data_IF_563513967889
#
_entry.id   IF_563513967889
#
_cell.length_a   1.000
_cell.length_b   1.000
_cell.length_c   1.000
_cell.angle_alpha   90.00
_cell.angle_beta   90.00
_cell.angle_gamma   90.00
#
_symmetry.space_group_name_H-M   'P 1'
#
loop_
_entity.id
_entity.type
_entity.pdbx_description
1 polymer ?
#
# COMPACT_ATOMS: atom_id res chain seq x y z
N UNK A 1 -16.93 8.15 14.46
CA UNK A 1 -18.46 7.60 13.72
C UNK A 1 -17.93 6.40 12.93
N UNK A 2 -17.63 5.42 13.16
CA UNK A 2 -16.82 4.14 11.75
C UNK A 2 -18.02 3.62 11.23
N UNK A 3 -18.37 4.52 9.69
CA UNK A 3 -19.12 3.27 8.44
C UNK A 3 -18.97 1.68 9.11
N UNK A 4 -19.61 1.55 9.57
CA UNK A 4 -19.92 0.20 9.52
C UNK A 4 -20.24 -0.48 7.76
N UNK A 5 -19.11 -0.82 7.24
CA UNK A 5 -19.32 -1.75 6.05
C UNK A 5 -20.98 -1.96 6.41
N UNK A 6 -22.50 -2.09 5.93
CA UNK A 6 -23.37 -3.30 5.69
C UNK A 6 -23.01 -4.37 5.49
N UNK A 7 -23.68 -5.48 5.96
CA UNK A 7 -23.59 -6.95 5.69
C UNK A 7 -24.05 -7.68 4.40
N UNK A 8 -23.30 -7.48 3.28
CA UNK A 8 -23.64 -7.97 2.16
C UNK A 8 -22.74 -9.46 1.88
N UNK A 9 -23.83 -10.62 2.12
CA UNK A 9 -23.09 -11.68 1.57
C UNK A 9 -22.37 -11.83 0.11
N UNK A 10 -21.21 -12.16 0.57
CA UNK A 10 -20.49 -12.42 -0.29
C UNK A 10 -20.14 -13.55 -1.42
N UNK A 11 -20.98 -14.00 -1.14
CA UNK A 11 -21.58 -15.49 -2.42
C UNK A 11 -21.67 -14.62 -3.40
N UNK A 12 -20.86 -13.35 -3.85
CA UNK A 12 -20.87 -13.12 -5.84
C UNK A 12 -20.58 -14.02 -6.16
N UNK A 13 -21.65 -14.93 -6.54
CA UNK A 13 -21.23 -16.01 -8.00
C UNK A 13 -20.61 -14.82 -9.22
N UNK A 14 -19.40 -15.36 -9.28
CA UNK A 14 -18.66 -14.61 -10.33
C UNK A 14 -19.47 -14.58 -11.90
N UNK A 15 -19.56 -12.79 -11.86
CA UNK A 15 -20.52 -13.27 -13.39
C UNK A 15 -19.77 -13.85 -14.33
N UNK A 16 -20.38 -14.76 -14.82
CA UNK A 16 -20.46 -15.75 -15.88
C UNK A 16 -19.75 -15.05 -16.94
N UNK A 17 -18.09 -15.26 -17.51
CA UNK A 17 -17.53 -14.65 -18.54
C UNK A 17 -18.12 -14.43 -20.02
N UNK A 18 -19.37 -13.43 -20.51
CA UNK A 18 -19.75 -13.37 -21.64
C UNK A 18 -18.94 -14.06 -23.05
N UNK A 19 -19.76 -14.86 -23.75
CA UNK A 19 -18.61 -15.65 -25.14
C UNK A 19 -19.08 -14.47 -25.83
N UNK A 20 -18.11 -14.88 -26.78
CA UNK A 20 -17.94 -13.83 -27.93
C UNK A 20 -19.04 -13.44 -28.73
N UNK A 21 -20.02 -14.57 -28.66
CA UNK A 21 -21.49 -14.43 -29.51
C UNK A 21 -22.41 -13.09 -28.52
N UNK A 22 -22.19 -13.20 -27.43
CA UNK A 22 -22.60 -12.66 -26.86
C UNK A 22 -21.79 -10.54 -26.84
N UNK A 23 -20.43 -10.61 -26.64
CA UNK A 23 -19.52 -9.45 -27.21
C UNK A 23 -19.84 -8.94 -28.44
N UNK A 24 -20.04 -9.87 -29.57
CA UNK A 24 -20.03 -9.46 -30.82
C UNK A 24 -21.40 -8.65 -30.93
N UNK A 25 -22.81 -8.84 -29.80
CA UNK A 25 -23.79 -8.28 -29.96
C UNK A 25 -23.70 -6.47 -29.75
N UNK A 26 -22.60 -6.13 -29.13
CA UNK A 26 -22.99 -4.78 -28.51
C UNK A 26 -21.95 -3.87 -29.68
N UNK A 27 -21.99 -2.65 -29.45
CA UNK A 27 -21.26 -1.85 -30.31
C UNK A 27 -19.74 -1.84 -30.55
N UNK A 28 -19.01 -1.48 -31.50
CA UNK A 28 -17.50 -1.91 -31.46
C UNK A 28 -16.37 -1.29 -30.03
N UNK A 29 -17.26 -0.49 -29.67
CA UNK A 29 -16.56 0.62 -28.53
C UNK A 29 -16.95 -0.09 -27.38
N UNK A 30 -17.96 -0.98 -27.14
CA UNK A 30 -18.63 -2.15 -25.54
C UNK A 30 -17.98 -3.18 -26.01
N UNK A 31 -17.43 -3.80 -27.23
CA UNK A 31 -16.62 -4.82 -27.59
C UNK A 31 -15.86 -4.89 -26.56
N UNK A 32 -14.88 -3.61 -27.06
CA UNK A 32 -13.60 -3.71 -26.43
C UNK A 32 -13.86 -3.37 -25.24
N UNK A 33 -14.58 -2.99 -24.16
CA UNK A 33 -14.92 -2.60 -23.19
C UNK A 33 -15.01 -3.57 -22.01
N UNK A 34 -16.02 -4.64 -22.87
CA UNK A 34 -16.24 -5.72 -22.09
C UNK A 34 -15.20 -6.81 -22.46
N UNK A 35 -14.38 -6.68 -23.23
CA UNK A 35 -13.28 -7.96 -23.19
C UNK A 35 -12.37 -7.25 -22.32
N UNK A 36 -11.97 -6.03 -22.27
CA UNK A 36 -10.96 -5.57 -20.75
C UNK A 36 -11.56 -6.24 -19.67
N UNK A 37 -13.01 -5.36 -19.30
CA UNK A 37 -13.67 -5.77 -18.02
C UNK A 37 -13.43 -7.25 -17.87
N UNK A 38 -13.44 -8.26 -18.68
CA UNK A 38 -13.38 -9.57 -18.80
C UNK A 38 -12.35 -10.06 -17.73
N UNK A 39 -11.02 -9.38 -17.97
CA UNK A 39 -9.73 -9.39 -17.33
C UNK A 39 -9.83 -9.35 -15.96
N UNK A 40 -11.01 -7.99 -15.58
CA UNK A 40 -10.36 -7.45 -14.50
C UNK A 40 -12.21 -7.35 -13.97
N UNK A 41 -12.83 -8.79 -13.53
CA UNK A 41 -14.29 -8.49 -13.43
C UNK A 41 -14.65 -7.80 -12.01
N UNK A 42 -13.65 -8.07 -11.20
CA UNK A 42 -13.88 -7.43 -9.23
C UNK A 42 -13.29 -5.77 -9.67
N UNK A 43 -12.85 -5.36 -10.54
CA UNK A 43 -11.78 -4.45 -10.32
C UNK A 43 -13.16 -2.90 -11.27
N UNK A 44 -12.85 -1.98 -10.78
CA UNK A 44 -13.36 -0.87 -11.54
C UNK A 44 -13.07 -0.61 -12.19
N UNK A 45 -13.12 -0.18 -14.02
CA UNK A 45 -12.46 -0.03 -15.10
C UNK A 45 -12.83 1.59 -15.57
N UNK A 46 -11.70 2.39 -15.47
CA UNK A 46 -11.83 3.78 -15.84
C UNK A 46 -11.13 3.79 -17.53
N UNK A 47 -12.49 3.78 -18.07
CA UNK A 47 -12.11 3.77 -19.78
C UNK A 47 -11.69 4.90 -20.75
N UNK A 48 -10.58 5.45 -21.03
CA UNK A 48 -10.44 6.56 -21.44
C UNK A 48 -11.60 7.18 -22.41
N UNK A 49 -12.24 8.19 -22.20
CA UNK A 49 -13.35 8.72 -23.48
C UNK A 49 -12.78 10.15 -23.79
N UNK A 50 -12.30 10.42 -24.46
CA UNK A 50 -12.11 11.93 -24.84
C UNK A 50 -11.26 12.82 -23.91
N UNK A 51 -11.79 13.67 -22.64
CA UNK A 51 -11.48 14.04 -21.87
C UNK A 51 -12.05 13.58 -20.48
N UNK A 52 -12.62 12.52 -21.00
CA UNK A 52 -13.29 11.74 -19.63
C UNK A 52 -12.80 10.29 -19.07
N UNK A 53 -12.78 9.95 -18.07
CA UNK A 53 -12.66 8.09 -17.72
C UNK A 53 -14.38 8.08 -17.41
N UNK A 54 -14.69 7.13 -18.23
CA UNK A 54 -16.23 6.91 -17.90
C UNK A 54 -16.26 4.88 -17.74
N UNK A 55 -17.19 4.81 -16.20
CA UNK A 55 -17.28 3.81 -16.39
C UNK A 55 -18.86 3.43 -16.48
N UNK A 56 -19.24 2.03 -17.11
CA UNK A 56 -20.21 1.38 -17.39
C UNK A 56 -21.02 0.25 -16.57
N UNK A 57 -22.29 0.31 -16.54
CA UNK A 57 -22.96 -0.98 -16.10
C UNK A 57 -22.49 -0.86 -14.44
N UNK A 58 -22.60 -1.92 -13.73
CA UNK A 58 -22.29 -1.96 -12.11
C UNK A 58 -21.06 -1.05 -11.96
N UNK A 59 -20.03 -0.67 -12.52
CA UNK A 59 -19.16 -0.18 -12.22
C UNK A 59 -19.01 1.37 -12.04
N UNK A 60 -20.50 1.83 -13.37
CA UNK A 60 -20.87 3.07 -13.11
C UNK A 60 -21.82 3.49 -11.65
N UNK A 61 -22.70 2.49 -11.47
CA UNK A 61 -23.55 2.53 -10.12
C UNK A 61 -22.67 2.73 -9.08
N UNK A 62 -21.63 1.62 -9.01
CA UNK A 62 -20.79 1.88 -7.73
C UNK A 62 -19.61 3.01 -7.46
N UNK A 63 -19.36 3.78 -8.60
CA UNK A 63 -18.68 4.56 -8.48
C UNK A 63 -19.84 5.54 -8.54
N UNK A 64 -20.25 6.16 -8.78
CA UNK A 64 -21.69 7.05 -8.32
C UNK A 64 -21.62 6.72 -6.81
N UNK A 65 -22.35 6.22 -6.33
CA UNK A 65 -22.07 6.08 -5.02
C UNK A 65 -21.07 6.07 -4.35
N UNK A 66 -20.22 5.78 -4.13
CA UNK A 66 -18.21 5.69 -3.39
C UNK A 66 -17.89 6.99 -3.99
N UNK A 67 -18.17 7.63 -4.92
CA UNK A 67 -17.36 8.71 -5.46
C UNK A 67 -18.39 10.06 -5.87
N UNK A 68 -19.96 10.25 -5.34
CA UNK A 68 -20.61 11.39 -5.41
C UNK A 68 -20.43 11.69 -6.56
N UNK A 69 -21.02 11.03 -7.40
CA UNK A 69 -20.80 11.84 -9.00
C UNK A 69 -22.27 11.27 -9.40
N UNK A 70 -22.65 12.07 -10.63
CA UNK A 70 -23.60 11.77 -11.54
C UNK A 70 -23.54 10.16 -12.21
N UNK A 71 -24.99 9.72 -11.80
CA UNK A 71 -25.23 8.69 -12.94
C UNK A 71 -26.27 8.82 -13.67
N UNK A 72 -25.24 9.11 -15.05
CA UNK A 72 -26.61 8.86 -16.30
C UNK A 72 -26.60 7.30 -17.08
N UNK A 73 -27.33 7.33 -18.78
CA UNK A 73 -27.24 7.07 -19.37
C UNK A 73 -26.86 7.05 -20.59
N UNK A 74 -26.34 6.02 -21.34
CA UNK A 74 -25.43 6.56 -23.15
C UNK A 74 -26.02 5.79 -23.90
N UNK A 75 -26.85 6.26 -24.92
CA UNK A 75 -27.26 5.54 -25.55
C UNK A 75 -28.27 3.77 -25.44
N UNK A 76 -28.18 2.83 -26.10
CA UNK A 76 -28.31 1.28 -26.13
C UNK A 76 -27.11 0.45 -26.30
N UNK A 77 -27.10 -0.41 -26.20
CA UNK A 77 -26.30 -2.07 -26.31
C UNK A 77 -26.74 -3.15 -25.83
N UNK A 78 -26.65 -4.29 -26.71
CA UNK A 78 -27.16 -5.07 -26.26
C UNK A 78 -28.67 -5.17 -25.89
N UNK A 79 -29.39 -4.11 -26.81
CA UNK A 79 -30.99 -4.36 -26.32
C UNK A 79 -31.36 -3.46 -25.17
N UNK A 80 -30.22 -3.00 -24.44
CA UNK A 80 -30.59 -2.01 -23.33
C UNK A 80 -29.64 -0.95 -22.76
N UNK A 81 -30.44 0.19 -22.01
CA UNK A 81 -29.67 1.13 -21.84
C UNK A 81 -28.29 1.21 -20.87
N UNK A 82 -27.14 1.74 -21.52
CA UNK A 82 -25.87 1.55 -20.39
C UNK A 82 -25.79 2.67 -19.45
N UNK A 83 -26.01 1.96 -17.93
CA UNK A 83 -25.42 2.79 -17.09
C UNK A 83 -23.97 3.47 -17.52
N UNK A 84 -23.89 4.74 -17.06
CA UNK A 84 -22.86 5.26 -17.29
C UNK A 84 -22.18 6.98 -16.07
N UNK A 85 -21.62 6.89 -15.69
CA UNK A 85 -20.77 7.54 -14.84
C UNK A 85 -19.13 7.89 -15.20
N UNK A 86 -18.66 9.05 -15.09
CA UNK A 86 -17.41 9.65 -15.20
C UNK A 86 -16.66 10.39 -14.66
N UNK A 87 -15.85 11.08 -14.75
CA UNK A 87 -15.00 12.31 -14.39
C UNK A 87 -14.09 12.92 -15.55
N UNK A 88 -13.51 13.85 -14.85
CA UNK A 88 -12.64 14.35 -15.72
C UNK A 88 -11.31 14.06 -15.70
N UNK A 89 -10.58 13.83 -16.98
CA UNK A 89 -9.17 13.14 -16.81
C UNK A 89 -8.27 14.22 -16.07
N UNK A 90 -8.06 15.61 -16.05
CA UNK A 90 -7.29 16.53 -14.90
C UNK A 90 -8.16 16.39 -13.66
N UNK A 91 -9.09 15.70 -12.99
CA UNK A 91 -9.30 15.03 -11.36
C UNK A 91 -9.08 13.73 -11.51
N UNK A 92 -8.81 13.11 -11.89
CA UNK A 92 -8.58 11.68 -12.20
C UNK A 92 -8.09 11.28 -10.85
N UNK A 93 -6.68 12.02 -10.49
CA UNK A 93 -5.94 11.32 -9.34
C UNK A 93 -6.74 11.62 -7.91
N UNK A 94 -7.57 12.43 -7.76
CA UNK A 94 -8.45 12.80 -6.60
C UNK A 94 -9.20 11.74 -6.56
N UNK A 95 -10.01 11.30 -7.94
CA UNK A 95 -11.24 10.36 -7.22
C UNK A 95 -10.51 8.91 -7.04
N UNK A 96 -9.11 8.72 -7.81
CA UNK A 96 -8.85 7.42 -7.41
C UNK A 96 -7.79 7.51 -6.09
N UNK A 97 -7.34 8.51 -5.47
CA UNK A 97 -7.22 9.17 -3.41
C UNK A 97 -8.29 8.17 -3.04
N UNK A 98 -9.57 9.10 -3.54
CA UNK A 98 -11.02 8.75 -2.68
C UNK A 98 -10.64 6.62 -2.73
N UNK A 99 -11.31 6.57 -3.85
CA UNK A 99 -11.78 4.96 -4.28
C UNK A 99 -10.42 3.88 -3.52
N UNK A 100 -9.43 4.31 -3.56
CA UNK A 100 -7.99 3.68 -2.93
C UNK A 100 -8.11 3.99 -1.35
N UNK A 101 -8.46 4.80 -0.39
CA UNK A 101 -8.92 4.81 1.00
C UNK A 101 -10.27 3.91 1.35
N UNK A 102 -11.17 3.91 0.10
CA UNK A 102 -12.23 2.87 0.26
C UNK A 102 -11.90 1.61 0.39
N UNK A 103 -10.53 1.20 0.06
CA UNK A 103 -9.87 -0.29 -0.41
C UNK A 103 -10.42 -0.37 -2.06
N UNK A 104 -10.85 0.48 -2.78
CA UNK A 104 -11.20 0.17 -3.94
C UNK A 104 -10.09 -0.33 -5.33
N UNK A 105 -9.91 -1.24 -5.86
CA UNK A 105 -8.96 -1.30 -6.71
C UNK A 105 -9.48 -0.56 -8.14
N UNK A 106 -8.72 0.08 -8.78
CA UNK A 106 -9.15 0.46 -10.36
C UNK A 106 -8.08 0.21 -11.23
N UNK A 107 -8.71 -0.17 -12.53
CA UNK A 107 -7.82 -0.61 -13.99
C UNK A 107 -8.47 0.74 -14.53
N UNK A 108 -6.73 1.83 -15.26
CA UNK A 108 -6.74 2.48 -15.76
C UNK A 108 -6.78 1.96 -17.16
N UNK A 109 -7.70 2.06 -18.46
CA UNK A 109 -7.45 1.74 -19.76
C UNK A 109 -7.33 2.94 -20.77
N UNK A 110 -6.30 3.35 -21.23
CA UNK A 110 -5.66 4.20 -22.18
C UNK A 110 -6.08 4.31 -23.65
N UNK A 111 -5.99 5.17 -24.31
CA UNK A 111 -6.48 5.32 -25.62
C UNK A 111 -4.72 5.32 -26.43
N UNK A 112 -4.56 3.99 -27.06
CA UNK A 112 -3.44 3.50 -27.39
C UNK A 112 -3.25 3.86 -29.65
N UNK A 113 -2.12 4.36 -30.01
CA UNK A 113 -1.87 4.73 -31.31
C UNK A 113 -2.12 6.15 -31.46
N UNK A 114 -1.85 6.04 -32.88
CA UNK A 114 -2.21 7.87 -33.58
C UNK A 114 -3.76 7.67 -33.99
N UNK A 115 -4.25 8.99 -33.38
CA UNK A 115 -5.65 9.58 -33.65
C UNK A 115 -5.50 9.57 -35.34
N UNK A 116 -6.64 8.98 -35.54
CA UNK A 116 -6.93 8.81 -37.10
C UNK A 116 -6.37 8.33 -38.11
N UNK A 117 -5.50 6.89 -37.66
CA UNK A 117 -4.91 5.94 -38.65
C UNK A 117 -5.63 4.64 -38.51
N UNK A 118 -6.93 4.20 -38.27
CA UNK A 118 -7.45 3.07 -38.29
C UNK A 118 -8.95 3.98 -38.29
N UNK A 119 -10.25 3.02 -39.38
CA UNK A 119 -11.09 3.11 -39.59
C UNK A 119 -11.93 2.85 -38.15
N UNK A 120 -12.31 3.01 -37.36
CA UNK A 120 -12.63 2.59 -35.85
C UNK A 120 -12.74 3.20 -34.74
N UNK A 121 -13.11 2.66 -33.89
CA UNK A 121 -12.73 3.26 -32.25
C UNK A 121 -11.35 3.18 -32.21
N UNK A 122 -10.63 3.89 -31.49
CA UNK A 122 -9.12 4.23 -31.14
C UNK A 122 -8.69 2.37 -29.93
N UNK A 123 -7.42 2.38 -30.32
CA UNK A 123 -7.20 0.63 -29.69
C UNK A 123 -7.41 1.34 -27.93
N UNK A 124 -7.24 0.69 -27.08
CA UNK A 124 -7.29 0.54 -26.17
C UNK A 124 -6.95 -0.64 -25.26
N UNK A 125 -5.89 -0.06 -24.12
CA UNK A 125 -5.04 -0.78 -23.44
C UNK A 125 -4.96 -0.17 -21.96
N UNK A 126 -4.63 -1.69 -21.32
CA UNK A 126 -4.61 -1.03 -19.89
C UNK A 126 -3.35 -0.82 -19.68
N UNK A 127 -3.55 0.85 -18.95
CA UNK A 127 -1.71 1.41 -18.95
C UNK A 127 -1.42 1.15 -17.12
N UNK A 128 -2.35 1.36 -16.57
CA UNK A 128 -1.89 0.80 -15.46
C UNK A 128 -2.60 0.30 -14.25
N UNK A 129 -2.94 -0.63 -13.14
CA UNK A 129 -3.76 -0.91 -12.08
C UNK A 129 -3.14 -0.23 -10.81
N UNK A 130 -4.48 0.07 -10.51
CA UNK A 130 -4.21 1.18 -9.20
C UNK A 130 -4.85 0.43 -8.20
N UNK A 131 -4.07 -0.13 -7.15
CA UNK A 131 -4.49 -0.87 -6.01
C UNK A 131 -4.06 -0.52 -4.87
N UNK A 132 -4.77 -0.41 -3.60
CA UNK A 132 -4.12 -0.21 -2.20
C UNK A 132 -3.00 -0.29 -1.74
N UNK A 133 -2.52 -1.75 -1.93
CA UNK A 133 -1.01 -1.95 -1.81
C UNK A 133 -0.06 -1.52 -2.63
N UNK A 134 -0.36 -0.84 -3.96
CA UNK A 134 0.85 -1.35 -5.02
C UNK A 134 0.31 0.57 -5.02
N UNK A 135 0.65 1.53 -4.32
CA UNK A 135 0.54 2.91 -4.49
C UNK A 135 2.40 3.51 -4.86
N UNK A 136 2.40 4.23 -5.91
CA UNK A 136 3.72 4.39 -5.64
C UNK A 136 3.85 6.16 -5.70
N UNK A 137 2.34 6.81 -6.78
CA UNK A 137 2.58 8.31 -7.16
C UNK A 137 2.24 8.60 -6.01
N UNK A 138 2.90 10.02 -5.47
CA UNK A 138 2.72 10.81 -4.46
C UNK A 138 1.48 11.46 -4.13
N UNK A 139 0.20 11.79 -5.12
CA UNK A 139 -0.63 12.24 -4.87
C UNK A 139 -1.50 11.22 -4.57
N UNK A 140 -1.32 9.90 -4.29
CA UNK A 140 -2.00 8.76 -3.50
C UNK A 140 -1.74 8.22 -2.29
N UNK A 141 -0.53 8.58 -2.02
CA UNK A 141 0.23 8.27 -1.07
C UNK A 141 0.12 9.25 -0.05
N UNK A 142 -0.23 8.97 1.51
CA UNK A 142 0.25 10.27 2.40
C UNK A 142 1.56 9.89 2.50
N UNK A 143 1.95 11.45 2.71
CA UNK A 143 3.77 11.83 2.65
C UNK A 143 4.12 11.04 4.37
N UNK A 144 3.23 10.44 5.27
CA UNK A 144 3.52 10.15 6.60
C UNK A 144 3.31 9.17 7.03
N UNK A 145 3.06 8.14 6.34
CA UNK A 145 2.35 6.84 6.21
C UNK A 145 2.72 5.91 5.28
N UNK A 146 3.00 4.96 5.19
CA UNK A 146 3.47 3.61 4.22
C UNK A 146 2.30 2.63 3.67
N UNK A 147 1.90 2.63 2.70
CA UNK A 147 1.05 1.61 2.23
C UNK A 147 1.83 0.46 1.78
N UNK A 148 1.80 -0.44 2.63
CA UNK A 148 2.17 -2.13 2.70
C UNK A 148 0.84 -3.02 2.00
N UNK A 149 1.68 -3.62 0.97
CA UNK A 149 0.72 -4.80 0.17
C UNK A 149 0.93 -5.83 1.42
N UNK A 150 0.26 -7.02 1.74
CA UNK A 150 0.72 -8.27 2.46
C UNK A 150 0.20 -9.27 1.81
N UNK A 151 1.01 -9.80 1.91
CA UNK A 151 0.64 -11.65 2.12
C UNK A 151 0.68 -12.48 3.37
N UNK A 152 -0.55 -13.20 3.08
CA UNK A 152 -0.80 -13.70 4.27
C UNK A 152 -1.16 -16.10 3.55
N UNK A 153 -0.28 -16.49 4.21
CA UNK A 153 -0.72 -18.02 4.21
C UNK A 153 -0.79 -18.81 5.24
N UNK A 154 -1.47 -19.48 5.67
CA UNK A 154 -1.46 -20.68 6.82
C UNK A 154 -1.46 -21.91 6.41
N UNK A 155 -0.26 -22.68 6.83
CA UNK A 155 -0.26 -24.44 6.87
C UNK A 155 0.17 -24.98 8.19
N UNK A 156 -1.36 -25.90 8.67
CA UNK A 156 -0.41 -26.55 9.81
C UNK A 156 -0.17 -25.53 11.15
N UNK A 157 -1.48 -24.50 11.25
CA UNK A 157 -1.14 -23.95 12.23
C UNK A 157 -0.09 -22.83 12.08
N UNK A 158 0.90 -22.77 11.40
CA UNK A 158 2.05 -21.49 11.52
C UNK A 158 1.40 -20.61 10.31
N UNK A 159 1.72 -19.02 10.41
CA UNK A 159 1.15 -18.36 9.50
C UNK A 159 2.41 -18.00 8.94
N UNK A 160 2.31 -17.88 7.40
CA UNK A 160 3.66 -16.90 6.60
C UNK A 160 3.42 -15.65 6.32
N UNK A 161 3.96 -14.72 6.99
CA UNK A 161 3.46 -13.53 6.35
C UNK A 161 4.07 -12.76 5.71
N UNK A 162 4.13 -12.10 4.44
CA UNK A 162 5.37 -11.30 3.78
C UNK A 162 4.22 -9.88 3.18
N UNK A 163 5.45 -8.84 3.32
CA UNK A 163 4.95 -7.52 3.18
C UNK A 163 5.75 -6.85 2.20
N UNK A 164 5.50 -5.67 1.22
CA UNK A 164 6.17 -4.69 0.97
C UNK A 164 5.77 -3.35 0.61
N UNK A 165 6.54 -2.75 1.17
CA UNK A 165 6.08 -1.06 0.91
C UNK A 165 7.20 -1.09 -0.55
N UNK A 166 6.22 -1.14 -1.44
CA UNK A 166 6.32 -0.68 -2.91
C UNK A 166 7.53 0.56 -3.67
N UNK A 167 6.73 1.71 -2.63
CA UNK A 167 7.02 3.08 -2.43
C UNK A 167 9.06 3.13 -2.27
N UNK A 168 8.90 2.01 -1.66
CA UNK A 168 10.89 2.21 -1.07
C UNK A 168 11.25 1.18 -1.38
N UNK A 169 10.54 -0.15 -1.93
CA UNK A 169 11.13 -1.19 -2.41
C UNK A 169 11.46 -2.29 -0.90
N UNK A 170 10.77 -1.75 0.20
CA UNK A 170 11.22 -2.66 1.38
C UNK A 170 10.49 -3.30 1.67
N UNK A 171 11.50 -4.96 1.29
CA UNK A 171 10.38 -6.12 1.05
C UNK A 171 11.08 -7.50 2.39
N UNK A 172 9.74 -7.58 3.55
CA UNK A 172 10.07 -8.36 4.19
C UNK A 172 9.32 -9.39 4.30
N UNK A 173 9.60 -10.67 5.03
CA UNK A 173 9.18 -12.04 5.60
C UNK A 173 8.96 -12.40 6.99
N UNK A 174 7.91 -12.97 7.47
CA UNK A 174 8.01 -13.94 9.27
C UNK A 174 7.48 -14.55 9.20
N UNK A 175 7.59 -15.92 9.90
CA UNK A 175 6.89 -16.60 10.42
C UNK A 175 6.39 -16.81 11.41
N UNK A 176 4.97 -17.03 12.00
CA UNK A 176 4.56 -16.93 13.67
C UNK A 176 3.54 -18.19 13.71
N UNK A 177 3.33 -18.18 14.63
CA UNK A 177 1.64 -18.76 15.15
C UNK A 177 0.73 -18.19 14.43
N UNK A 178 0.05 -18.80 14.06
CA UNK A 178 -1.66 -17.94 13.98
C UNK A 178 -2.05 -17.06 15.01
N UNK A 179 -2.17 -17.51 15.79
CA UNK A 179 -2.49 -16.77 16.90
C UNK A 179 -2.25 -15.08 16.98
N UNK A 180 -0.68 -14.46 16.47
CA UNK A 180 -0.06 -13.77 16.04
C UNK A 180 -0.41 -12.95 15.48
N UNK A 181 -1.82 -13.42 14.01
CA UNK A 181 -2.24 -12.96 13.14
C UNK A 181 -2.51 -11.26 13.64
N UNK A 182 -3.03 -11.18 14.50
CA UNK A 182 -4.11 -9.54 14.99
C UNK A 182 -2.98 -8.62 15.87
N UNK A 183 -2.14 -9.23 15.84
CA UNK A 183 -0.93 -8.52 16.66
C UNK A 183 -0.29 -7.89 15.65
N UNK A 184 -0.19 -8.98 14.72
CA UNK A 184 0.96 -8.65 13.42
C UNK A 184 0.08 -7.53 12.34
N UNK A 185 -1.11 -7.21 12.27
CA UNK A 185 -2.02 -6.58 11.84
C UNK A 185 -2.23 -5.47 12.70
N UNK A 186 -2.33 -5.35 13.63
CA UNK A 186 -2.46 -3.69 14.42
C UNK A 186 -0.75 -3.27 14.07
N UNK A 187 0.64 -3.83 14.47
CA UNK A 187 1.49 -3.39 13.85
C UNK A 187 1.65 -2.80 12.45
N UNK A 188 1.35 -3.85 11.60
CA UNK A 188 2.35 -3.42 10.07
C UNK A 188 0.97 -2.64 9.30
N UNK A 189 -0.37 -2.78 9.78
CA UNK A 189 -1.53 -1.88 9.33
C UNK A 189 -1.23 -1.89 7.85
N UNK A 190 -1.75 -3.22 6.95
CA UNK A 190 -1.56 -3.12 5.51
C UNK A 190 -2.56 -2.27 4.95
N UNK A 191 -2.44 -1.73 3.93
CA UNK A 191 -3.48 -1.54 2.75
C UNK A 191 -4.15 -2.35 2.07
N UNK A 192 -3.64 -3.33 1.50
CA UNK A 192 -4.38 -4.37 1.00
C UNK A 192 -3.55 -6.07 1.46
N UNK A 193 -4.19 -6.67 1.61
CA UNK A 193 -3.86 -7.99 1.87
C UNK A 193 -4.65 -9.23 0.66
N UNK A 194 -3.44 -10.42 0.60
CA UNK A 194 -3.45 -11.22 -0.37
C UNK A 194 -3.41 -12.42 0.72
N UNK A 195 -4.04 -13.22 0.13
CA UNK A 195 -4.54 -14.35 0.73
C UNK A 195 -5.09 -15.75 -0.54
N UNK A 196 -4.69 -17.02 -0.14
CA UNK A 196 -5.37 -18.29 -0.79
C UNK A 196 -6.62 -18.00 -0.96
N UNK A 197 -7.24 -18.39 -2.02
CA UNK A 197 -8.72 -19.10 -1.83
C UNK A 197 -9.07 -19.47 -1.40
N UNK A 198 -8.47 -20.88 -0.98
CA UNK A 198 -8.79 -21.59 -0.01
C UNK A 198 -8.27 -21.46 1.42
N UNK A 199 -7.83 -20.36 1.77
CA UNK A 199 -8.11 -19.58 3.09
C UNK A 199 -9.19 -19.04 4.06
N UNK A 200 -9.58 -19.58 4.80
CA UNK A 200 -10.63 -19.07 5.68
C UNK A 200 -9.93 -18.57 6.95
N UNK A 201 -9.88 -17.43 7.31
CA UNK A 201 -9.67 -16.42 8.33
C UNK A 201 -10.44 -15.58 8.65
N UNK A 202 -11.69 -15.58 9.43
CA UNK A 202 -12.92 -14.53 9.56
C UNK A 202 -12.24 -13.32 10.24
N UNK A 203 -11.00 -13.18 10.75
CA UNK A 203 -10.46 -12.06 11.01
C UNK A 203 -10.03 -11.08 10.66
N UNK A 204 -9.73 -11.57 8.99
CA UNK A 204 -9.22 -10.71 8.17
C UNK A 204 -10.57 -9.95 7.73
N UNK A 205 -11.87 -10.21 7.14
CA UNK A 205 -13.10 -9.81 6.97
C UNK A 205 -13.17 -8.18 7.21
N UNK A 206 -12.60 -8.36 9.25
CA UNK A 206 -12.42 -7.03 9.80
C UNK A 206 -11.21 -6.42 9.66
N UNK A 207 -10.01 -6.58 9.32
CA UNK A 207 -8.89 -6.51 9.95
C UNK A 207 -8.19 -5.65 8.43
N UNK A 208 -8.60 -6.55 7.03
CA UNK A 208 -8.37 -5.87 5.99
C UNK A 208 -9.04 -5.18 4.93
N UNK A 209 -9.41 -4.15 5.27
CA UNK A 209 -10.27 -3.29 4.01
C UNK A 209 -10.44 -3.48 2.76
N UNK A 210 -8.92 -4.26 2.29
CA UNK A 210 -9.07 -4.08 1.01
C UNK A 210 -8.52 -5.88 1.38
N UNK A 211 -9.00 -6.67 0.57
CA UNK A 211 -8.90 -8.23 0.44
C UNK A 211 -8.74 -8.59 -0.95
N UNK A 212 -7.71 -9.25 -1.03
CA UNK A 212 -7.61 -10.12 -2.49
C UNK A 212 -7.30 -11.27 -2.34
N UNK A 213 -8.20 -12.41 -2.95
CA UNK A 213 -7.82 -13.77 -2.80
C UNK A 213 -7.11 -14.15 -4.20
N UNK A 214 -6.21 -15.16 -4.26
CA UNK A 214 -5.39 -15.33 -5.11
C UNK A 214 -5.82 -16.96 -4.98
N UNK A 215 -5.11 -17.30 -6.34
CA UNK A 215 -5.39 -19.10 -6.10
C UNK A 215 -4.16 -19.87 -5.62
N UNK A 216 -4.75 -21.16 -4.86
CA UNK A 216 -3.36 -21.40 -3.55
C UNK A 216 -2.00 -21.83 -4.29
N UNK A 217 -2.31 -22.24 -5.74
CA UNK A 217 -0.49 -22.60 -5.96
C UNK A 217 0.54 -21.31 -6.31
N UNK A 218 -0.48 -20.01 -6.16
CA UNK A 218 0.62 -18.89 -5.41
C UNK A 218 1.28 -18.82 -4.93
N UNK A 219 0.73 -19.51 -3.91
CA UNK A 219 1.44 -19.50 -2.55
C UNK A 219 2.62 -20.35 -2.18
N UNK A 220 2.96 -21.57 -3.51
CA UNK A 220 3.95 -22.34 -3.22
C UNK A 220 5.50 -21.65 -2.99
N UNK A 221 5.81 -22.65 -2.00
CA UNK A 221 7.32 -21.87 -1.72
C UNK A 221 8.71 -22.45 -2.77
N UNK A 222 8.24 -23.60 -3.84
CA UNK A 222 9.17 -24.04 -4.19
C UNK A 222 8.75 -22.89 -5.61
N UNK A 223 7.87 -22.69 -6.21
CA UNK A 223 7.99 -21.58 -7.26
C UNK A 223 7.94 -20.33 -6.77
N UNK A 224 8.03 -20.13 -5.35
CA UNK A 224 8.36 -18.82 -4.99
C UNK A 224 10.09 -18.83 -4.97
N UNK A 225 10.49 -19.71 -4.56
CA UNK A 225 12.61 -19.80 -4.55
C UNK A 225 12.41 -19.63 -6.04
N UNK A 226 12.07 -20.18 -6.92
CA UNK A 226 12.38 -19.95 -8.05
C UNK A 226 12.28 -18.47 -8.74
N UNK A 227 11.22 -17.81 -8.05
CA UNK A 227 10.86 -16.39 -8.99
C UNK A 227 11.98 -15.96 -8.23
N UNK A 228 11.93 -15.91 -6.88
CA UNK A 228 12.58 -14.70 -6.19
C UNK A 228 13.84 -14.61 -6.18
N UNK A 229 14.49 -16.18 -6.79
CA UNK A 229 16.55 -16.86 -6.89
C UNK A 229 16.69 -15.87 -8.52
N UNK A 230 15.49 -15.76 -9.24
CA UNK A 230 15.71 -15.11 -10.59
C UNK A 230 15.79 -13.61 -10.67
N UNK A 231 14.77 -12.99 -9.43
CA UNK A 231 14.75 -11.56 -9.25
C UNK A 231 15.80 -11.51 -9.06
N UNK A 232 16.17 -11.63 -7.70
CA UNK A 232 17.40 -11.05 -7.05
C UNK A 232 19.07 -11.93 -7.62
N UNK A 233 18.76 -12.07 -8.69
CA UNK A 233 19.98 -12.89 -9.13
C UNK A 233 20.88 -13.60 -8.88
N UNK A 234 20.50 -14.38 -8.08
CA UNK A 234 20.75 -15.24 -6.84
C UNK A 234 20.76 -16.61 -7.39
N UNK A 235 21.68 -17.99 -6.65
CA UNK A 235 21.80 -19.44 -7.01
C UNK A 235 20.45 -20.22 -5.99
N UNK A 236 20.61 -19.36 -4.76
CA UNK A 236 19.20 -19.88 -3.67
C UNK A 236 18.98 -18.46 -2.48
N UNK A 237 18.40 -18.69 -1.97
CA UNK A 237 17.76 -17.88 -0.85
C UNK A 237 18.45 -18.03 0.17
N UNK A 238 19.44 -18.57 0.62
CA UNK A 238 20.63 -18.90 2.22
C UNK A 238 21.34 -17.52 2.56
N UNK A 239 20.91 -16.19 1.55
CA UNK A 239 21.60 -15.72 2.18
C UNK A 239 20.75 -14.39 2.45
N UNK A 240 19.89 -14.61 2.53
CA UNK A 240 18.55 -14.09 2.98
C UNK A 240 18.03 -14.65 4.30
N UNK A 241 18.22 -15.80 4.60
CA UNK A 241 18.10 -16.75 5.64
C UNK A 241 17.11 -16.97 6.04
N UNK A 242 15.87 -17.17 4.47
CA UNK A 242 15.02 -17.64 4.56
C UNK A 242 14.70 -19.33 4.40
N UNK A 243 15.55 -20.47 4.89
CA UNK A 243 15.48 -21.54 4.59
C UNK A 243 14.36 -22.13 5.57
N UNK A 244 14.19 -22.10 6.64
CA UNK A 244 13.34 -22.56 7.49
C UNK A 244 11.60 -21.91 7.55
N UNK A 245 11.53 -20.78 6.44
CA UNK A 245 10.49 -20.26 6.58
C UNK A 245 9.41 -20.39 4.96
N UNK A 246 9.02 -21.87 4.67
CA UNK A 246 8.07 -22.45 3.46
C UNK A 246 7.02 -21.15 3.18
N UNK A 247 6.29 -21.52 4.74
CA UNK A 247 5.14 -20.63 4.62
C UNK A 247 5.14 -19.04 4.02
N UNK A 248 6.27 -18.55 4.75
CA UNK A 248 6.57 -16.88 4.48
C UNK A 248 6.94 -16.80 3.39
N UNK A 249 7.94 -17.94 2.59
CA UNK A 249 8.38 -17.90 1.15
C UNK A 249 7.15 -17.70 0.10
N UNK A 250 6.06 -18.63 0.57
CA UNK A 250 4.96 -18.87 -0.48
C UNK A 250 4.19 -17.30 -0.78
N UNK A 251 4.26 -16.96 0.71
CA UNK A 251 3.23 -15.68 0.63
C UNK A 251 3.98 -14.77 0.21
N UNK A 252 5.50 -14.37 -0.12
CA UNK A 252 6.00 -13.90 -0.58
C UNK A 252 6.43 -13.57 -1.85
N UNK A 253 5.98 -14.90 -2.40
CA UNK A 253 5.76 -15.04 -4.12
C UNK A 253 4.62 -14.77 -4.31
N UNK A 254 3.63 -14.85 -4.34
CA UNK A 254 2.76 -14.01 -3.95
C UNK A 254 2.37 -12.98 -3.91
N UNK A 255 3.01 -12.27 -3.27
CA UNK A 255 3.11 -10.77 -3.11
C UNK A 255 3.81 -10.24 -4.40
N UNK A 256 5.01 -10.65 -4.58
CA UNK A 256 6.09 -9.96 -5.65
C UNK A 256 5.56 -10.79 -7.28
N UNK A 257 4.82 -11.90 -7.42
CA UNK A 257 4.11 -11.35 -8.46
C UNK A 257 3.15 -10.85 -8.30
N UNK A 258 2.29 -10.31 -8.03
CA UNK A 258 0.94 -9.80 -7.79
C UNK A 258 1.41 -7.97 -7.82
N UNK A 259 2.38 -8.06 -7.16
CA UNK A 259 3.23 -6.40 -7.05
C UNK A 259 3.61 -6.00 -8.23
N UNK A 260 4.48 -7.31 -9.30
CA UNK A 260 5.13 -7.43 -10.72
C UNK A 260 3.76 -7.19 -11.76
N UNK A 261 2.90 -7.77 -11.57
CA UNK A 261 1.42 -7.81 -12.39
C UNK A 261 0.63 -6.28 -12.05
N UNK A 262 0.82 -6.00 -11.63
CA UNK A 262 0.05 -4.34 -10.86
C UNK A 262 0.74 -3.33 -12.12
N UNK A 263 2.29 -3.36 -11.49
CA UNK A 263 2.84 -2.43 -11.90
C UNK A 263 3.53 -2.84 -13.64
N UNK A 264 2.96 -3.85 -14.13
CA UNK A 264 3.20 -4.22 -15.37
C UNK A 264 5.26 -4.39 -15.92
N UNK A 265 5.48 -4.28 -14.94
CA UNK A 265 7.20 -4.48 -15.21
C UNK A 265 8.03 -5.00 -14.30
N UNK A 266 9.52 -4.85 -14.08
CA UNK A 266 10.07 -5.77 -13.17
C UNK A 266 10.63 -4.63 -12.09
N UNK A 267 10.74 -4.88 -10.70
CA UNK A 267 10.65 -4.47 -9.34
C UNK A 267 12.11 -4.20 -9.30
N UNK A 268 13.01 -3.56 -9.91
CA UNK A 268 14.27 -3.44 -9.55
C UNK A 268 15.03 -3.08 -8.06
N UNK A 269 14.16 -1.79 -7.97
CA UNK A 269 14.33 -1.40 -6.28
C UNK A 269 14.03 -1.97 -5.50
N UNK A 270 13.33 -3.40 -6.18
CA UNK A 270 13.03 -4.14 -4.71
C UNK A 270 14.85 -5.33 -4.76
N UNK A 271 15.56 -4.52 -3.68
CA UNK A 271 17.19 -5.38 -4.24
C UNK A 271 17.38 -6.25 -2.51
N UNK A 272 16.36 -6.27 -2.20
CA UNK A 272 16.56 -7.48 -1.06
C UNK A 272 15.79 -7.77 -0.37
N UNK A 273 15.70 -8.98 0.70
CA UNK A 273 14.61 -9.61 0.68
C UNK A 273 14.83 -9.46 2.95
N UNK A 274 14.49 -9.63 3.37
CA UNK A 274 14.96 -9.46 5.04
C UNK A 274 13.99 -10.65 5.68
N UNK A 275 14.13 -11.41 6.27
CA UNK A 275 13.46 -12.42 7.46
C UNK A 275 13.61 -10.86 9.10
N UNK A 276 12.23 -11.19 9.09
CA UNK A 276 11.59 -10.79 10.45
C UNK A 276 11.26 -11.15 11.54
N UNK A 277 11.88 -11.43 12.28
CA UNK A 277 11.69 -12.18 13.50
C UNK A 277 10.98 -11.34 14.92
N UNK A 278 10.29 -12.63 15.33
CA UNK A 278 9.24 -12.10 16.57
C UNK A 278 10.12 -11.90 17.73
N UNK A 279 11.28 -12.57 17.80
CA UNK A 279 12.51 -11.85 19.19
C UNK A 279 13.14 -11.00 19.15
N UNK A 280 13.54 -10.33 18.06
CA UNK A 280 13.85 -8.95 17.57
C UNK A 280 13.13 -7.99 18.18
N UNK A 281 11.98 -7.83 18.47
CA UNK A 281 11.28 -6.98 18.72
C UNK A 281 10.47 -7.03 20.30
N UNK A 282 10.42 -6.37 21.05
CA UNK A 282 9.06 -5.93 22.21
C UNK A 282 7.94 -6.38 22.15
N UNK A 283 7.73 -8.07 22.37
CA UNK A 283 6.30 -8.01 22.14
C UNK A 283 5.30 -7.16 22.56
N UNK A 284 3.96 -6.34 21.55
CA UNK A 284 3.09 -5.54 22.21
C UNK A 284 1.72 -6.47 21.69
N UNK A 285 0.93 -6.59 22.05
CA UNK A 285 -0.33 -7.06 21.68
C UNK A 285 -1.17 -5.99 21.41
N UNK A 286 -2.18 -6.67 20.34
CA UNK A 286 -3.32 -5.79 19.93
C UNK A 286 -3.85 -4.93 20.39
N UNK A 287 -4.28 -5.17 21.89
CA UNK A 287 -4.70 -4.67 22.80
C UNK A 287 -3.95 -3.22 23.68
N UNK A 288 -3.12 -3.81 23.47
CA UNK A 288 -1.96 -2.81 23.74
C UNK A 288 -1.18 -2.02 23.33
N UNK A 289 -1.35 -1.97 22.13
CA UNK A 289 -1.25 -1.13 21.13
C UNK A 289 -2.39 0.09 20.84
N UNK A 290 -3.35 -0.22 20.98
CA UNK A 290 -4.80 0.28 21.00
C UNK A 290 -4.32 1.41 22.16
N UNK A 291 -4.50 0.61 23.20
CA UNK A 291 -4.37 1.39 24.48
C UNK A 291 -3.18 2.08 24.52
N UNK A 292 -2.61 2.12 24.34
CA UNK A 292 -1.09 3.27 24.10
C UNK A 292 -1.15 4.25 23.12
N UNK A 293 -2.00 4.22 22.41
CA UNK A 293 -2.99 5.05 21.14
C UNK A 293 -1.52 5.33 20.68
N UNK A 294 -0.41 4.56 20.23
CA UNK A 294 0.55 5.14 19.47
C UNK A 294 0.89 5.70 18.26
N UNK A 295 -0.25 5.58 17.45
CA UNK A 295 -0.73 6.34 16.54
C UNK A 295 -2.19 6.58 15.86
N UNK A 296 -2.68 6.06 16.87
CA UNK A 296 -4.12 6.03 16.41
C UNK A 296 -5.02 6.22 17.76
N UNK A 297 -5.87 7.16 17.93
CA UNK A 297 -6.57 7.12 19.25
C UNK A 297 -8.04 5.42 19.04
N UNK A 298 -8.48 5.60 20.88
CA UNK A 298 -9.63 4.70 21.03
C UNK A 298 -10.59 5.32 19.55
N UNK A 299 -11.04 6.11 19.34
CA UNK A 299 -11.78 6.70 18.16
C UNK A 299 -11.37 6.57 16.89
N UNK A 300 -10.04 6.13 17.15
CA UNK A 300 -9.80 5.99 15.05
C UNK A 300 -9.08 7.20 14.63
N UNK A 301 -8.85 8.41 15.87
CA UNK A 301 -8.43 9.17 15.31
C UNK A 301 -6.75 9.80 14.90
N UNK A 302 -6.10 10.38 14.39
CA UNK A 302 -4.94 10.60 14.37
C UNK A 302 -4.06 11.29 15.55
N UNK A 303 -4.78 11.97 16.16
CA UNK A 303 -4.29 13.17 16.99
C UNK A 303 -5.45 13.06 18.70
N UNK A 304 -5.54 13.01 19.30
CA UNK A 304 -3.81 12.97 20.25
C UNK A 304 -3.53 11.94 20.40
N UNK A 305 -1.93 11.49 19.73
CA UNK A 305 -1.44 10.15 19.96
C UNK A 305 -0.52 10.40 20.38
N UNK A 306 0.68 9.47 20.69
CA UNK A 306 2.16 9.20 21.10
C UNK A 306 2.99 9.92 19.75
N UNK A 307 2.38 9.27 18.70
CA UNK A 307 2.95 9.83 17.66
C UNK A 307 3.13 11.59 17.50
N UNK A 308 1.86 11.75 17.51
CA UNK A 308 1.53 13.26 17.41
C UNK A 308 2.06 13.89 18.10
N UNK A 309 2.41 13.52 19.19
CA UNK A 309 3.22 14.65 20.36
C UNK A 309 4.53 14.06 19.61
N UNK A 310 5.21 13.39 19.18
CA UNK A 310 6.55 13.21 19.34
C UNK A 310 7.17 13.63 17.41
N UNK A 311 6.56 13.33 16.77
CA UNK A 311 6.10 13.97 15.69
C UNK A 311 6.50 15.38 14.98
N UNK A 312 8.06 15.48 15.14
CA UNK A 312 8.25 17.09 15.17
C UNK A 312 9.50 17.16 13.57
N UNK A 313 9.25 15.52 13.10
CA UNK A 313 10.46 15.57 11.96
C UNK A 313 10.12 16.96 11.15
N UNK A 314 11.27 17.10 10.16
CA UNK A 314 11.40 17.63 9.09
C UNK A 314 11.53 17.45 7.77
N UNK A 315 11.32 15.98 7.54
CA UNK A 315 11.19 15.45 6.06
C UNK A 315 10.10 14.11 6.63
N UNK A 316 8.98 13.84 5.51
CA UNK A 316 8.05 12.67 5.70
C UNK A 316 8.41 11.34 5.97
N UNK A 317 9.84 11.21 5.07
CA UNK A 317 10.64 9.65 5.61
C UNK A 317 10.97 9.77 6.95
N UNK A 318 11.39 10.91 7.87
CA UNK A 318 11.69 10.87 8.98
C UNK A 318 10.52 10.85 10.17
N UNK A 319 9.42 10.98 9.59
CA UNK A 319 7.83 10.65 10.29
C UNK A 319 7.03 9.36 10.20
N UNK A 320 7.57 8.85 8.83
CA UNK A 320 7.17 7.33 8.66
C UNK A 320 8.41 6.60 9.45
N UNK A 321 9.51 7.30 9.54
CA UNK A 321 10.33 5.75 10.20
C UNK A 321 10.37 6.29 11.79
N UNK A 322 9.83 7.35 12.24
CA UNK A 322 9.58 7.10 13.50
C UNK A 322 8.16 6.65 13.90
N UNK A 323 7.31 6.38 13.05
CA UNK A 323 6.15 5.88 13.22
C UNK A 323 6.45 4.36 13.53
N UNK A 324 7.17 4.00 11.87
CA UNK A 324 8.01 2.68 12.08
C UNK A 324 8.76 2.50 13.53
N UNK A 325 9.52 3.08 14.18
CA UNK A 325 10.47 2.80 15.02
C UNK A 325 9.39 2.59 16.45
N UNK A 326 8.43 3.51 16.71
CA UNK A 326 7.34 2.87 17.95
C UNK A 326 6.31 2.22 18.07
N UNK A 327 6.21 1.57 16.64
CA UNK A 327 5.86 -0.07 16.28
C UNK A 327 6.60 -1.29 16.92
N UNK A 328 8.16 -0.86 16.63
CA UNK A 328 9.03 -1.78 16.66
C UNK A 328 9.93 -1.67 17.72
N UNK A 329 10.08 -1.48 19.25
CA UNK A 329 10.50 -1.65 20.07
C UNK A 329 11.55 -2.68 19.85
N UNK A 330 12.90 -2.31 19.59
CA UNK A 330 13.95 -3.62 19.55
C UNK A 330 14.33 -4.27 21.31
N UNK A 331 14.44 -5.36 21.12
CA UNK A 331 14.89 -6.02 22.33
C UNK A 331 16.38 -6.06 22.81
N UNK A 332 17.58 -6.51 21.90
CA UNK A 332 18.85 -5.85 22.25
C UNK A 332 18.75 -4.71 21.99
N UNK A 333 19.89 -4.61 23.31
CA UNK A 333 19.93 -2.87 24.02
C UNK A 333 20.98 -2.23 23.00
N UNK A 334 21.79 -2.77 22.50
CA UNK A 334 23.10 -2.13 21.74
C UNK A 334 22.54 -1.33 20.75
N UNK A 335 21.62 -1.55 20.06
CA UNK A 335 21.23 -0.47 19.19
C UNK A 335 20.30 0.52 19.55
N UNK A 336 19.43 0.13 20.56
CA UNK A 336 18.70 1.53 21.22
C UNK A 336 19.84 2.48 21.87
N UNK A 337 20.72 1.85 22.47
CA UNK A 337 21.86 2.20 23.58
C UNK A 337 22.52 3.42 22.19
N UNK A 338 23.04 2.87 21.42
CA UNK A 338 23.16 3.87 20.24
C UNK A 338 22.94 4.92 19.22
N UNK A 339 21.75 4.59 19.56
CA UNK A 339 20.45 5.56 19.07
C UNK A 339 20.42 7.02 20.35
N UNK A 340 20.56 6.52 21.44
CA UNK A 340 20.98 7.35 22.73
C UNK A 340 21.85 8.42 22.54
N UNK A 341 23.10 8.00 22.20
CA UNK A 341 24.69 8.56 21.97
C UNK A 341 24.36 9.09 21.32
N UNK A 342 23.86 8.78 20.06
CA UNK A 342 23.42 9.96 19.03
C UNK A 342 22.48 11.27 18.95
N UNK A 343 21.97 10.48 19.79
CA UNK A 343 20.89 12.05 20.41
C UNK A 343 21.37 12.48 21.18
N UNK A 344 22.42 11.90 22.37
CA UNK A 344 22.98 12.89 23.04
C UNK A 344 24.05 13.88 22.48
N UNK A 345 24.30 13.43 21.76
CA UNK A 345 25.78 14.56 20.66
C UNK A 345 24.86 15.30 19.89
N UNK A 346 23.73 14.88 19.08
CA UNK A 346 23.09 16.21 18.23
C UNK A 346 22.55 17.23 19.46
N UNK A 347 21.71 16.95 20.75
CA UNK A 347 21.27 17.79 21.51
C UNK A 347 22.64 18.34 22.25
N UNK A 348 23.93 17.88 22.45
CA UNK A 348 24.59 18.38 23.40
C UNK A 348 24.93 18.28 24.36
N UNK A 349 25.79 17.89 25.17
CA UNK A 349 25.71 17.89 26.81
C UNK A 349 25.92 19.24 27.27
N UNK A 350 24.93 19.10 28.99
CA UNK A 350 25.10 20.60 29.40
C UNK A 350 25.76 20.09 30.43
N UNK A 351 27.69 20.13 29.67
CA UNK A 351 28.56 20.23 30.36
C UNK A 351 29.08 21.90 30.75
N UNK A 352 28.17 22.24 31.53
CA UNK A 352 28.88 23.92 32.11
C UNK A 352 27.88 24.85 32.58
N UNK A 353 28.57 25.01 34.11
CA UNK A 353 28.15 25.61 34.92
C UNK A 353 26.60 26.67 34.71
N UNK A 354 25.50 26.86 35.55
CA UNK A 354 25.03 27.68 35.57
C UNK A 354 25.43 28.66 36.03
N UNK A 355 25.63 29.40 34.51
CA UNK A 355 25.20 30.86 34.63
C UNK A 355 23.82 31.51 33.95
N UNK A 356 23.17 32.05 35.29
CA UNK A 356 21.97 32.94 35.28
C UNK A 356 22.01 33.54 34.28
N UNK A 357 20.86 33.81 33.69
CA UNK A 357 20.26 34.97 32.42
C UNK A 357 19.00 34.55 31.76
N UNK A 358 17.95 34.39 32.80
CA UNK A 358 16.55 33.89 32.14
C UNK A 358 15.77 35.17 31.13
N UNK A 359 15.39 34.66 30.20
CA UNK A 359 14.37 35.69 29.05
C UNK A 359 14.16 34.55 28.34
N UNK A 360 13.39 33.55 28.73
CA UNK A 360 12.35 32.82 27.40
C UNK A 360 10.76 33.08 27.82
N UNK A 361 10.07 33.47 27.09
CA UNK A 361 8.15 33.09 26.86
C UNK A 361 7.86 31.81 27.06
N UNK A 362 6.73 31.57 27.35
CA UNK A 362 6.12 29.98 27.61
C UNK A 362 5.33 29.40 26.02
N UNK A 363 5.82 28.71 25.33
CA UNK A 363 4.74 27.47 24.90
C UNK A 363 5.40 27.19 23.61
N UNK A 364 6.71 26.61 23.55
CA UNK A 364 7.98 25.56 22.99
C UNK A 364 8.32 24.69 24.05
N UNK A 365 8.67 23.35 23.36
CA UNK A 365 9.29 22.79 24.12
C UNK A 365 10.58 23.04 23.61
N UNK A 366 11.41 23.94 23.75
CA UNK A 366 12.72 24.30 23.48
C UNK A 366 13.88 23.66 23.99
N UNK A 367 15.07 23.38 23.32
CA UNK A 367 15.99 22.40 23.76
C UNK A 367 16.94 23.85 24.41
N UNK A 368 16.77 23.92 25.00
CA UNK A 368 17.26 24.88 26.12
C UNK A 368 18.39 24.47 26.85
N UNK A 369 19.71 23.86 26.19
CA UNK A 369 20.79 23.88 27.35
C UNK A 369 21.83 24.01 25.55
N UNK A 370 23.03 24.33 25.87
CA UNK A 370 24.47 24.95 25.05
C UNK A 370 24.29 23.54 24.35
N UNK A 371 24.49 23.48 23.38
CA UNK A 371 24.03 24.28 22.23
C UNK A 371 23.35 23.13 21.01
N UNK A 372 21.53 23.22 20.81
CA UNK A 372 20.99 22.28 19.81
C UNK A 372 21.49 23.14 18.53
N UNK A 373 22.57 23.88 18.27
CA UNK A 373 22.90 24.11 17.15
C UNK A 373 23.53 22.78 15.78
N UNK A 374 23.87 21.93 16.47
CA UNK A 374 24.17 20.89 15.67
C UNK A 374 22.99 19.95 15.11
N UNK A 375 21.84 19.62 15.86
CA UNK A 375 20.73 19.53 15.93
C UNK A 375 19.86 20.48 14.92
N UNK A 376 19.97 21.39 15.03
CA UNK A 376 19.48 22.82 14.30
C UNK A 376 20.45 22.95 12.92
N UNK A 377 21.76 23.17 13.01
CA UNK A 377 22.10 22.62 11.84
C UNK A 377 22.08 21.37 10.48
N UNK A 378 21.74 20.32 11.43
CA UNK A 378 21.42 19.51 10.77
C UNK A 378 20.00 19.12 10.61
N UNK A 379 18.92 19.52 11.39
CA UNK A 379 17.47 20.13 11.19
C UNK A 379 17.64 20.90 9.78
N UNK A 380 18.05 21.85 9.74
CA UNK A 380 18.69 23.26 8.44
C UNK A 380 18.97 22.51 7.50
N UNK A 381 19.70 21.61 7.14
CA UNK A 381 20.25 20.83 6.25
C UNK A 381 19.01 20.31 5.69
N UNK A 382 18.27 18.96 6.47
CA UNK A 382 17.76 18.41 6.00
C UNK A 382 16.21 19.37 5.52
N UNK A 383 15.78 19.81 5.62
CA UNK A 383 14.99 21.12 5.59
C UNK A 383 15.09 21.20 3.75
N UNK A 384 13.92 20.99 3.24
CA UNK A 384 13.94 21.01 1.77
C UNK A 384 14.14 19.69 1.00
N UNK A 385 15.14 18.73 1.79
CA UNK A 385 15.22 17.17 1.26
C UNK A 385 14.08 16.46 0.87
N UNK A 386 13.84 16.65 -0.38
CA UNK A 386 12.89 15.67 -0.94
C UNK A 386 13.03 14.24 -0.17
N UNK A 387 11.70 13.42 -0.60
CA UNK A 387 11.30 12.09 -0.28
C UNK A 387 12.77 11.44 -1.54
N UNK A 388 13.93 10.88 -0.61
CA UNK A 388 14.73 10.52 -1.62
C UNK A 388 13.78 8.89 -1.97
N UNK A 389 13.63 8.12 -0.71
CA UNK A 389 13.60 6.78 -0.94
C UNK A 389 12.24 6.20 -1.67
N UNK A 390 11.17 7.42 -1.99
CA UNK A 390 9.84 7.23 -2.74
C UNK A 390 10.37 8.11 -4.01
N UNK A 391 11.14 8.32 -4.28
CA UNK A 391 11.82 9.15 -5.87
C UNK A 391 12.60 8.07 -6.42
N UNK A 392 13.65 7.43 -5.58
CA UNK A 392 14.25 6.52 -6.09
C UNK A 392 13.35 5.20 -7.17
N UNK A 393 12.89 4.98 -6.28
CA UNK A 393 11.70 3.94 -6.36
C UNK A 393 10.69 4.28 -7.39
N UNK A 394 10.44 5.18 -7.55
CA UNK A 394 9.30 5.75 -8.97
C UNK A 394 10.34 6.65 -10.26
N UNK A 395 12.10 6.34 -10.20
CA UNK A 395 12.69 6.36 -11.21
C UNK A 395 12.92 5.26 -11.64
N UNK A 396 13.12 4.18 -10.69
CA UNK A 396 13.08 2.64 -10.92
C UNK A 396 11.95 2.15 -11.80
N UNK A 397 10.65 2.51 -11.00
CA UNK A 397 9.60 2.31 -11.85
C UNK A 397 8.60 3.18 -13.18
N UNK A 398 10.10 4.28 -13.40
CA UNK A 398 9.44 4.82 -14.88
C UNK A 398 8.31 5.79 -14.53
N UNK A 399 8.21 5.88 -12.96
CA UNK A 399 6.35 7.17 -12.53
C UNK A 399 6.90 7.94 -12.56
N UNK A 400 8.02 8.25 -12.17
CA UNK A 400 8.79 9.87 -12.49
C UNK A 400 9.45 10.18 -13.89
N UNK A 401 8.25 11.23 -14.53
CA UNK A 401 9.50 12.09 -15.32
C UNK A 401 10.28 12.78 -14.84
N UNK A 402 11.26 12.82 -15.77
CA UNK A 402 12.91 13.87 -14.95
C UNK A 402 12.57 15.37 -15.16
#
# INVERSE_FOLDING_TARGET
MAIRKPPFGDTAIRPAALSEAEIGAHTPMMQQYLRIKQQHPDTLLFYRMGDFYELFFDDAEKAARLLDITLTTRGQSGGKPIRMAGVPFHAVEQYLARLVKLGESVVIAEQVGEPGANKGPMERAVSRIVTPGTLTDAALLDDRRDSLLLAASLHRGVLGLAWLNLANGDFRLMQCPSDALQAQFERLRPAEVLVPDGLALPLLDTLAPALRRLADWQFDAETGTRLLTTHFGTRDLAGFGVEDLPVALGAAAALYDYAQATQRQTLSHVTGLVVERESEYLRLDAATRRNLELTETLRGESSPTLLSLLDTCVTSMGSRWLRHALHHPLRERAEPAARHAAVAELVGTVEGEMSEHTGAAPGGFALGGRDGRIAFAVRSALRGVADVDRITARIALRSARP
#
